data_IF_380376185486
#
_entry.id   IF_380376185486
#
_cell.length_a   1.000
_cell.length_b   1.000
_cell.length_c   1.000
_cell.angle_alpha   90.00
_cell.angle_beta   90.00
_cell.angle_gamma   90.00
#
_symmetry.space_group_name_H-M   'P 1'
#
loop_
_entity.id
_entity.type
_entity.pdbx_description
1 polymer ?
#
# COMPACT_ATOMS: atom_id res chain seq x y z
N UNK A 1 -21.42 -25.66 -13.09
CA UNK A 1 -20.11 -25.67 -13.17
C UNK A 1 -19.59 -25.42 -11.67
N UNK A 2 -19.13 -27.03 -11.14
CA UNK A 2 -18.09 -27.47 -10.15
C UNK A 2 -16.70 -27.38 -10.31
N UNK A 3 -15.98 -26.34 -9.80
CA UNK A 3 -14.75 -25.96 -10.40
C UNK A 3 -14.06 -27.07 -10.22
N UNK A 4 -12.86 -27.74 -10.68
CA UNK A 4 -12.55 -29.32 -10.58
C UNK A 4 -11.26 -28.86 -9.56
N UNK A 5 -11.34 -29.64 -9.12
CA UNK A 5 -10.18 -30.28 -8.04
C UNK A 5 -8.81 -29.59 -8.19
N UNK A 6 -8.29 -29.51 -9.38
CA UNK A 6 -7.32 -29.18 -9.88
C UNK A 6 -6.97 -27.46 -10.50
N UNK A 7 -8.37 -26.93 -10.68
CA UNK A 7 -8.63 -25.24 -11.28
C UNK A 7 -8.62 -24.76 -9.84
N UNK A 8 -9.56 -25.39 -8.44
CA UNK A 8 -9.48 -24.67 -7.26
C UNK A 8 -7.44 -24.78 -6.53
N UNK A 9 -7.34 -25.42 -6.83
CA UNK A 9 -5.72 -26.14 -6.53
C UNK A 9 -4.64 -24.89 -7.20
N UNK A 10 -4.92 -24.73 -8.60
CA UNK A 10 -4.20 -23.77 -9.36
C UNK A 10 -4.52 -22.40 -8.86
N UNK A 11 -5.84 -21.85 -8.73
CA UNK A 11 -6.29 -20.68 -8.61
C UNK A 11 -5.66 -20.13 -7.10
N UNK A 12 -5.52 -21.58 -6.04
CA UNK A 12 -5.36 -21.10 -4.82
C UNK A 12 -3.81 -21.06 -4.77
N UNK A 13 -3.14 -21.64 -5.66
CA UNK A 13 -1.28 -21.34 -5.63
C UNK A 13 -1.14 -19.74 -5.69
N UNK A 14 -2.23 -19.52 -6.90
CA UNK A 14 -1.61 -18.12 -7.85
C UNK A 14 -2.20 -16.93 -6.68
N UNK A 15 -3.48 -17.02 -5.97
CA UNK A 15 -3.67 -16.38 -4.85
C UNK A 15 -2.49 -16.25 -3.52
N UNK A 16 -2.10 -17.44 -3.69
CA UNK A 16 -0.85 -17.61 -2.26
C UNK A 16 0.33 -16.88 -2.94
N UNK A 17 0.57 -17.01 -3.89
CA UNK A 17 1.68 -16.41 -4.53
C UNK A 17 1.64 -14.95 -5.12
N UNK A 18 0.12 -14.34 -4.86
CA UNK A 18 -0.10 -12.60 -5.13
C UNK A 18 0.01 -12.32 -3.70
N UNK A 19 -0.82 -12.92 -2.51
CA UNK A 19 -0.66 -12.40 -1.30
C UNK A 19 0.84 -12.16 -0.81
N UNK A 20 1.70 -13.11 -0.86
CA UNK A 20 2.95 -13.20 -0.69
C UNK A 20 3.88 -11.89 -1.59
N UNK A 21 3.61 -12.19 -2.93
CA UNK A 21 4.52 -10.81 -3.65
C UNK A 21 3.88 -9.40 -3.14
N UNK A 22 2.57 -9.59 -2.97
CA UNK A 22 2.01 -7.98 -2.41
C UNK A 22 2.58 -7.78 -1.14
N UNK A 23 2.35 -8.55 0.01
CA UNK A 23 3.23 -8.38 1.18
C UNK A 23 4.73 -7.93 1.22
N UNK A 24 5.41 -8.77 0.30
CA UNK A 24 6.98 -8.74 0.24
C UNK A 24 6.87 -7.10 -0.67
N UNK A 25 6.28 -6.94 -1.60
CA UNK A 25 6.76 -5.37 -2.33
C UNK A 25 5.94 -4.86 -1.59
N UNK A 26 4.91 -4.60 -0.78
CA UNK A 26 4.39 -3.60 0.56
C UNK A 26 5.64 -3.57 1.74
N UNK A 27 6.00 -4.37 2.69
CA UNK A 27 6.77 -4.52 3.37
C UNK A 27 8.32 -4.11 2.57
N UNK A 28 8.81 -4.17 1.59
CA UNK A 28 9.86 -3.42 0.82
C UNK A 28 9.30 -1.57 0.64
N UNK A 29 8.85 -1.69 -0.13
CA UNK A 29 7.95 -0.24 -0.18
C UNK A 29 8.23 0.53 1.55
N UNK A 30 7.65 0.16 2.25
CA UNK A 30 7.46 0.53 3.63
C UNK A 30 8.53 0.75 4.55
N UNK A 31 9.96 -0.31 4.33
CA UNK A 31 10.87 -0.38 5.02
C UNK A 31 11.52 1.09 4.97
N UNK A 32 11.69 1.63 6.36
CA UNK A 32 12.77 2.62 6.07
C UNK A 32 11.96 4.11 5.36
N UNK A 33 10.55 4.17 5.62
CA UNK A 33 9.67 5.11 5.09
C UNK A 33 10.13 6.16 6.17
N UNK A 34 9.62 7.40 5.96
CA UNK A 34 9.18 8.42 7.15
C UNK A 34 8.44 8.19 8.24
N UNK A 35 7.36 7.52 7.40
CA UNK A 35 6.57 6.73 8.82
C UNK A 35 6.52 5.69 9.95
N UNK A 36 7.83 4.67 9.56
CA UNK A 36 8.40 4.13 10.90
C UNK A 36 9.23 4.99 11.02
N UNK A 37 10.23 5.89 11.01
CA UNK A 37 10.99 6.74 11.89
C UNK A 37 9.88 8.04 12.55
N UNK A 38 9.14 7.95 11.98
CA UNK A 38 8.06 8.91 13.06
C UNK A 38 7.24 8.18 13.86
N UNK A 39 6.87 7.30 13.94
CA UNK A 39 6.52 5.88 14.68
C UNK A 39 7.89 5.55 15.91
N UNK A 40 8.81 5.30 15.53
CA UNK A 40 10.04 5.00 16.86
C UNK A 40 9.93 6.45 17.20
N UNK A 41 10.11 7.27 16.63
CA UNK A 41 10.44 8.69 17.36
C UNK A 41 9.29 8.87 18.57
N UNK A 42 8.43 8.76 18.31
CA UNK A 42 7.17 8.94 18.73
C UNK A 42 6.82 7.59 20.03
N UNK A 43 7.20 6.65 19.91
CA UNK A 43 7.17 5.72 20.98
C UNK A 43 8.56 5.67 21.73
N UNK A 44 9.44 6.57 21.62
CA UNK A 44 10.44 6.71 22.17
C UNK A 44 9.97 8.33 23.23
N UNK A 45 8.99 8.67 22.63
CA UNK A 45 8.61 10.07 23.70
C UNK A 45 7.19 9.95 24.77
N UNK A 46 6.18 9.10 23.90
CA UNK A 46 5.03 8.62 24.45
C UNK A 46 4.92 7.33 25.11
N UNK A 47 3.84 6.75 25.34
CA UNK A 47 4.04 5.18 25.65
C UNK A 47 3.94 4.38 24.42
N UNK A 48 4.77 3.94 24.26
CA UNK A 48 5.60 2.48 23.45
C UNK A 48 4.14 1.92 22.96
N UNK A 49 3.00 1.53 24.06
CA UNK A 49 2.14 0.58 23.58
C UNK A 49 0.82 1.30 22.94
N UNK A 50 0.53 2.83 23.67
CA UNK A 50 -0.09 3.89 22.71
C UNK A 50 0.45 3.85 21.58
N UNK A 51 1.52 4.27 21.34
CA UNK A 51 1.71 4.04 19.91
C UNK A 51 1.96 3.25 18.76
N UNK A 52 1.89 2.48 19.41
CA UNK A 52 1.86 1.15 18.23
C UNK A 52 0.49 0.79 18.19
N UNK A 53 -0.61 0.95 18.79
CA UNK A 53 -1.97 0.44 18.78
C UNK A 53 -2.51 1.90 17.79
N UNK A 54 -2.04 3.47 18.10
CA UNK A 54 -2.38 4.46 16.85
C UNK A 54 -2.03 4.16 15.51
N UNK A 55 -0.38 3.75 15.75
CA UNK A 55 -0.14 3.55 14.18
C UNK A 55 -0.79 2.65 13.56
N UNK A 56 -0.79 1.53 14.19
CA UNK A 56 -1.69 0.46 13.59
C UNK A 56 -2.69 0.84 13.22
N UNK A 57 -3.75 1.51 13.69
CA UNK A 57 -4.81 1.73 13.32
C UNK A 57 -5.05 2.82 12.55
N UNK A 58 -3.98 4.08 12.66
CA UNK A 58 -4.33 4.64 11.63
C UNK A 58 -3.53 4.04 10.03
N UNK A 59 -2.68 3.41 9.95
CA UNK A 59 -2.03 2.51 8.89
C UNK A 59 -3.37 1.79 8.09
N UNK A 60 -4.08 1.26 8.98
CA UNK A 60 -5.43 0.46 8.53
C UNK A 60 -6.88 1.09 8.15
N UNK A 61 -6.62 2.41 8.86
CA UNK A 61 -7.52 3.13 8.06
C UNK A 61 -7.20 4.29 7.04
N UNK A 62 -6.38 4.18 6.71
CA UNK A 62 -5.20 4.83 5.72
C UNK A 62 -5.61 3.66 4.52
N UNK A 63 -5.15 2.51 4.46
CA UNK A 63 -5.42 1.34 3.40
C UNK A 63 -7.04 1.64 3.26
N UNK A 64 -7.66 1.67 4.42
CA UNK A 64 -8.92 1.10 3.95
C UNK A 64 -9.64 2.01 3.31
N UNK A 65 -9.29 3.34 3.37
CA UNK A 65 -10.05 4.24 2.77
C UNK A 65 -9.42 4.51 1.37
N UNK A 66 -8.13 4.06 1.17
CA UNK A 66 -7.37 4.03 -0.32
C UNK A 66 -8.35 2.66 -0.91
N UNK A 67 -8.20 1.91 -0.76
CA UNK A 67 -9.25 0.76 -1.31
C UNK A 67 -10.49 1.39 -1.33
N UNK A 68 -11.08 1.91 -0.50
CA UNK A 68 -12.49 2.68 -0.90
C UNK A 68 -12.66 3.79 -2.10
N UNK A 69 -11.58 4.73 -1.95
CA UNK A 69 -11.68 5.44 -3.04
C UNK A 69 -11.29 4.38 -4.85
N UNK A 70 -9.89 3.59 -4.54
CA UNK A 70 -9.98 2.56 -5.69
C UNK A 70 -11.12 2.58 -5.86
N UNK A 71 -11.84 1.34 -4.94
CA UNK A 71 -12.87 0.41 -5.93
C UNK A 71 -13.93 1.41 -6.67
N UNK A 72 -14.05 2.29 -5.75
CA UNK A 72 -15.48 3.43 -5.94
C UNK A 72 -14.70 4.14 -7.65
N UNK A 73 -13.34 4.87 -7.77
CA UNK A 73 -12.93 5.28 -8.84
C UNK A 73 -12.63 4.36 -10.23
N UNK A 74 -12.03 2.96 -9.88
CA UNK A 74 -11.95 1.97 -10.64
C UNK A 74 -12.90 1.75 -11.26
N UNK A 75 -14.24 1.86 -11.06
CA UNK A 75 -15.27 1.48 -11.97
C UNK A 75 -15.59 2.60 -12.81
N UNK A 76 -15.51 3.49 -12.51
CA UNK A 76 -15.32 5.09 -13.56
C UNK A 76 -14.28 5.60 -14.16
N UNK A 77 -12.82 4.40 -14.30
CA UNK A 77 -12.00 5.51 -14.64
C UNK A 77 -11.48 4.52 -16.07
N UNK A 78 -11.16 5.02 -17.08
CA UNK A 78 -10.34 3.87 -17.83
C UNK A 78 -9.04 3.97 -17.80
N UNK A 79 -8.50 2.88 -17.57
CA UNK A 79 -6.92 2.52 -17.67
C UNK A 79 -6.09 3.21 -17.96
N UNK A 80 -5.81 4.11 -19.19
CA UNK A 80 -5.30 5.58 -19.85
C UNK A 80 -5.38 6.42 -19.11
N UNK A 81 -6.30 6.75 -18.25
CA UNK A 81 -6.35 8.00 -17.50
C UNK A 81 -5.56 7.32 -16.54
N UNK A 82 -5.81 6.34 -15.26
CA UNK A 82 -4.88 5.69 -14.42
C UNK A 82 -3.57 5.92 -14.57
N UNK A 83 -2.92 5.57 -15.50
CA UNK A 83 -1.98 5.52 -16.26
C UNK A 83 -0.50 6.64 -16.44
N UNK A 84 -1.63 7.79 -17.34
CA UNK A 84 -1.18 9.20 -17.63
C UNK A 84 -1.49 9.59 -15.71
N UNK A 85 -2.33 9.78 -15.18
CA UNK A 85 -2.08 10.40 -13.86
C UNK A 85 -0.84 10.01 -13.12
N UNK A 86 -0.89 8.24 -13.03
CA UNK A 86 -0.07 7.93 -12.54
C UNK A 86 1.59 8.38 -12.87
N UNK A 87 1.80 8.21 -14.27
CA UNK A 87 2.70 8.80 -14.40
C UNK A 87 3.16 10.30 -13.99
N UNK A 88 2.43 11.14 -14.28
CA UNK A 88 2.43 12.20 -14.33
C UNK A 88 2.22 12.73 -12.71
N UNK A 89 2.34 12.14 -11.45
CA UNK A 89 1.98 12.33 -10.21
C UNK A 89 3.47 11.78 -9.66
N UNK A 90 4.27 10.57 -10.31
CA UNK A 90 5.67 10.65 -10.38
C UNK A 90 6.69 11.28 -10.64
N UNK A 91 6.31 11.83 -11.51
CA UNK A 91 7.10 12.78 -12.64
C UNK A 91 6.99 14.07 -11.58
N UNK A 92 5.99 14.15 -11.18
CA UNK A 92 5.77 15.42 -10.10
C UNK A 92 6.34 15.44 -8.81
N UNK A 93 6.13 14.12 -8.27
CA UNK A 93 6.75 13.89 -7.03
C UNK A 93 8.42 13.97 -6.98
N UNK A 94 8.89 13.24 -8.38
CA UNK A 94 10.23 12.74 -8.18
C UNK A 94 11.17 14.57 -8.22
N UNK A 95 10.99 15.34 -8.89
CA UNK A 95 10.87 16.62 -8.93
C UNK A 95 10.65 17.57 -7.82
N UNK A 96 9.91 17.36 -7.04
CA UNK A 96 9.26 17.61 -5.50
C UNK A 96 10.82 17.41 -4.66
N UNK A 97 11.30 16.10 -5.14
CA UNK A 97 12.06 15.52 -4.22
C UNK A 97 13.54 15.56 -4.47
N UNK A 98 13.61 15.90 -5.27
CA UNK A 98 14.87 16.68 -5.82
C UNK A 98 14.75 18.31 -5.37
N UNK A 99 13.57 19.03 -5.48
CA UNK A 99 13.86 20.08 -4.69
C UNK A 99 13.91 20.41 -3.54
N UNK A 100 13.36 19.22 -2.67
CA UNK A 100 13.30 19.79 -1.26
C UNK A 100 15.08 19.12 -0.85
N UNK A 101 15.86 18.63 -1.79
CA UNK A 101 17.18 18.54 -2.17
C UNK A 101 17.93 17.23 -0.92
N UNK A 102 16.87 16.45 -1.25
CA UNK A 102 16.97 14.68 -0.94
C UNK A 102 18.41 14.76 -2.50
#
# INVERSE_FOLDING_TARGET
DELTEEEAQAAQKNTRNAVVAASVAFFLAELGDKTMLATITLATKENAFGTWLGSTLGMVAADALAILVGYHLGSRLPEKTIRYGASVLFVVFGILLIAQGI
#
